data_IF_095575761093
#
_entry.id   IF_095575761093
#
_cell.length_a   1.000
_cell.length_b   1.000
_cell.length_c   1.000
_cell.angle_alpha   90.00
_cell.angle_beta   90.00
_cell.angle_gamma   90.00
#
_symmetry.space_group_name_H-M   'P 1'
#
loop_
_entity.id
_entity.type
_entity.pdbx_description
1 polymer ?
#
# COMPACT_ATOMS: atom_id res chain seq x y z
N UNK A 1 -0.71 20.11 -29.77
CA UNK A 1 -1.76 19.37 -29.00
C UNK A 1 -1.73 17.90 -28.78
N UNK A 2 -1.27 17.20 -29.96
CA UNK A 2 -1.19 15.50 -29.79
C UNK A 2 -0.37 14.86 -28.56
N UNK A 3 0.34 15.50 -28.36
CA UNK A 3 1.60 14.92 -27.07
C UNK A 3 1.44 15.41 -25.77
N UNK A 4 0.67 16.03 -25.57
CA UNK A 4 0.26 16.36 -24.43
C UNK A 4 -1.00 14.91 -23.88
N UNK A 5 -1.90 15.20 -25.11
CA UNK A 5 -2.96 14.39 -25.42
C UNK A 5 -2.62 13.09 -25.28
N UNK A 6 -1.41 12.54 -25.88
CA UNK A 6 -0.94 11.20 -25.83
C UNK A 6 -0.45 10.72 -24.32
N UNK A 7 0.04 11.59 -23.41
CA UNK A 7 0.63 11.76 -21.95
C UNK A 7 -0.84 11.69 -21.26
N UNK A 8 -1.83 12.65 -21.35
CA UNK A 8 -2.68 12.22 -20.63
C UNK A 8 -3.86 10.89 -20.99
N UNK A 9 -3.53 10.47 -22.37
CA UNK A 9 -4.13 9.51 -22.41
C UNK A 9 -3.15 7.90 -22.13
N UNK A 10 -1.82 8.05 -21.85
CA UNK A 10 -0.82 7.02 -21.46
C UNK A 10 -1.39 7.31 -19.81
N UNK A 11 -1.56 8.45 -18.98
CA UNK A 11 -1.90 8.12 -17.77
C UNK A 11 -2.98 7.84 -17.33
N UNK A 12 -4.39 8.20 -18.40
CA UNK A 12 -5.68 7.88 -17.64
C UNK A 12 -6.03 6.32 -18.18
N UNK A 13 -4.94 5.34 -17.91
CA UNK A 13 -5.26 4.13 -18.19
C UNK A 13 -4.85 3.40 -17.29
N UNK A 14 -4.51 3.76 -16.26
CA UNK A 14 -3.84 3.59 -14.75
C UNK A 14 -5.21 3.19 -13.84
N UNK A 15 -5.63 2.14 -13.29
CA UNK A 15 -6.13 1.98 -12.30
C UNK A 15 -5.72 1.90 -10.92
N UNK A 16 -5.94 2.01 -9.91
CA UNK A 16 -5.47 1.96 -8.67
C UNK A 16 -6.01 1.23 -7.70
N UNK A 17 -5.59 0.25 -6.75
CA UNK A 17 -6.57 -0.91 -6.11
C UNK A 17 -5.56 -0.29 -4.85
N UNK A 18 -6.40 0.32 -4.01
CA UNK A 18 -5.66 1.27 -2.77
C UNK A 18 -5.97 0.22 -1.62
N UNK A 19 -4.91 -0.45 -0.89
CA UNK A 19 -5.02 -1.79 0.26
C UNK A 19 -4.61 -0.98 1.62
N UNK A 20 -5.54 -0.73 2.20
CA UNK A 20 -5.26 0.09 3.82
C UNK A 20 -6.25 -0.61 5.03
N UNK A 21 -5.85 0.26 6.00
CA UNK A 21 -7.06 -0.19 6.67
C UNK A 21 -8.33 0.21 6.61
N UNK A 22 -9.45 -0.31 7.50
CA UNK A 22 -10.89 0.00 6.98
C UNK A 22 -11.31 1.70 7.30
N UNK A 23 -12.39 2.13 6.58
CA UNK A 23 -12.96 3.69 6.61
C UNK A 23 -13.08 3.53 7.67
N UNK A 24 -13.72 2.75 8.83
CA UNK A 24 -14.52 2.86 9.97
C UNK A 24 -12.95 2.70 11.50
N UNK A 25 -12.03 2.33 10.85
CA UNK A 25 -10.80 2.58 11.62
C UNK A 25 -10.75 3.90 12.16
N UNK A 26 -10.07 3.98 12.92
CA UNK A 26 -9.47 5.11 13.48
C UNK A 26 -7.89 4.80 13.25
N UNK A 27 -6.95 6.29 13.04
CA UNK A 27 -5.18 6.00 12.79
C UNK A 27 -5.38 6.88 11.94
N UNK A 28 -3.96 7.21 12.01
CA UNK A 28 -3.25 7.91 10.81
C UNK A 28 -3.07 7.33 9.47
N UNK A 29 -3.17 6.41 9.11
CA UNK A 29 -3.41 5.26 7.85
C UNK A 29 -4.59 6.05 7.38
N UNK A 30 -5.86 5.97 8.03
CA UNK A 30 -7.45 6.25 7.80
C UNK A 30 -7.54 7.09 7.34
N UNK A 31 -6.99 8.32 8.37
CA UNK A 31 -7.26 9.99 7.98
C UNK A 31 -6.71 10.11 7.18
N UNK A 32 -5.23 9.74 6.19
CA UNK A 32 -4.39 10.04 5.36
C UNK A 32 -5.07 9.39 4.06
N UNK A 33 -5.96 8.16 4.10
CA UNK A 33 -6.30 7.86 3.13
C UNK A 33 -7.80 8.34 2.69
N UNK A 34 -8.35 9.07 3.62
CA UNK A 34 -9.33 10.09 4.09
C UNK A 34 -9.23 10.77 3.47
N UNK A 35 -8.05 11.96 2.92
CA UNK A 35 -7.76 12.87 2.73
C UNK A 35 -7.11 12.71 0.91
N UNK A 36 -6.85 11.55 0.92
CA UNK A 36 -6.20 11.20 -0.52
C UNK A 36 -7.60 11.02 -1.32
N UNK A 37 -8.91 10.09 -0.66
CA UNK A 37 -10.12 9.92 -1.41
C UNK A 37 -10.89 11.45 -1.61
N UNK A 38 -10.36 12.32 -1.15
CA UNK A 38 -11.27 13.60 -1.42
C UNK A 38 -9.63 14.55 -2.66
N UNK A 39 -9.11 13.84 -2.63
CA UNK A 39 -8.15 14.99 -3.89
C UNK A 39 -8.32 14.20 -5.38
N UNK A 40 -8.54 15.25 -5.90
CA UNK A 40 -8.84 15.01 -7.76
C UNK A 40 -8.07 13.76 -8.52
N UNK A 41 -6.79 14.06 -7.65
CA UNK A 41 -6.05 12.24 -8.49
C UNK A 41 -6.67 11.19 -7.80
N UNK A 42 -7.33 11.30 -7.11
CA UNK A 42 -7.93 10.00 -6.56
C UNK A 42 -9.18 9.55 -7.78
N UNK A 43 -9.98 10.45 -8.51
CA UNK A 43 -10.64 10.28 -9.39
C UNK A 43 -10.28 10.14 -10.38
N UNK A 44 -9.25 10.88 -10.99
CA UNK A 44 -7.79 10.67 -12.25
C UNK A 44 -7.41 9.15 -12.14
N UNK A 45 -6.94 8.75 -11.33
CA UNK A 45 -6.43 7.02 -11.26
C UNK A 45 -7.24 6.02 -10.74
N UNK A 46 -8.54 6.42 -10.78
CA UNK A 46 -9.73 5.42 -10.74
C UNK A 46 -9.47 4.62 -9.34
N UNK A 47 -8.95 5.42 -8.61
CA UNK A 47 -8.29 4.71 -7.57
C UNK A 47 -9.68 4.11 -6.39
N UNK A 48 -9.51 2.87 -6.09
CA UNK A 48 -10.45 2.23 -4.90
C UNK A 48 -10.30 1.78 -4.06
N UNK A 49 -10.67 2.15 -2.59
CA UNK A 49 -9.95 1.51 -1.49
C UNK A 49 -10.73 0.64 -0.80
N UNK A 50 -9.87 -1.14 -0.97
CA UNK A 50 -10.10 -1.86 -0.02
C UNK A 50 -9.92 -2.19 1.61
N UNK A 51 -10.47 -1.50 2.03
CA UNK A 51 -9.85 -1.82 3.39
C UNK A 51 -10.00 -3.17 3.95
N UNK A 52 -8.70 -3.45 4.62
CA UNK A 52 -8.02 -4.97 5.28
C UNK A 52 -8.14 -5.26 6.29
N UNK A 53 -8.07 -4.03 7.16
CA UNK A 53 -8.09 -3.90 8.91
C UNK A 53 -8.67 -3.22 9.49
N UNK A 54 -9.40 -3.95 10.37
CA UNK A 54 -10.61 -3.13 11.57
C UNK A 54 -10.48 -3.23 13.02
N UNK A 55 -10.23 -2.54 13.22
CA UNK A 55 -10.02 -2.11 15.05
C UNK A 55 -11.35 -3.33 15.56
N UNK A 56 -11.18 -3.77 16.51
CA UNK A 56 -12.11 -4.81 17.61
C UNK A 56 -11.64 -6.28 17.88
N UNK A 57 -12.48 -7.05 18.32
CA UNK A 57 -12.11 -8.23 18.33
C UNK A 57 -11.80 -9.13 17.46
N UNK A 58 -11.06 -10.16 17.90
CA UNK A 58 -9.85 -11.27 16.92
C UNK A 58 -11.13 -11.59 15.99
N UNK A 59 -12.17 -12.15 16.14
CA UNK A 59 -13.13 -12.50 15.04
C UNK A 59 -13.89 -11.71 14.20
N UNK A 60 -14.09 -10.12 15.25
CA UNK A 60 -14.69 -9.29 14.00
C UNK A 60 -13.52 -8.69 12.91
N UNK A 61 -12.23 -9.05 13.44
CA UNK A 61 -10.95 -8.67 12.41
C UNK A 61 -10.99 -9.58 11.61
N UNK A 62 -10.90 -10.91 11.77
CA UNK A 62 -10.46 -12.35 10.86
C UNK A 62 -11.70 -12.07 10.16
N UNK A 63 -12.97 -11.79 10.53
CA UNK A 63 -14.46 -11.98 9.41
C UNK A 63 -13.99 -10.72 8.55
N UNK A 64 -13.82 -9.65 8.65
CA UNK A 64 -13.32 -8.39 7.62
C UNK A 64 -12.39 -8.55 7.38
N UNK A 65 -10.52 -8.79 7.54
CA UNK A 65 -9.77 -9.87 6.43
C UNK A 65 -10.22 -10.56 5.45
N UNK A 66 -11.47 -11.38 5.84
CA UNK A 66 -11.34 -12.87 4.97
C UNK A 66 -12.70 -12.08 4.18
N UNK A 67 -13.51 -10.96 4.11
CA UNK A 67 -14.38 -10.16 3.39
C UNK A 67 -13.56 -9.32 2.27
N UNK A 68 -12.60 -8.79 2.87
CA UNK A 68 -11.51 -8.28 1.96
C UNK A 68 -11.08 -8.76 0.98
N UNK A 69 -10.37 -9.96 1.52
CA UNK A 69 -9.60 -10.93 0.60
C UNK A 69 -10.46 -11.72 -0.60
N UNK A 70 -11.77 -12.00 -0.08
CA UNK A 70 -12.76 -12.44 -0.67
C UNK A 70 -12.86 -11.66 -1.68
N UNK A 71 -13.35 -10.75 -1.40
CA UNK A 71 -13.39 -9.19 -2.46
C UNK A 71 -12.65 -8.90 -2.95
N UNK A 72 -11.15 -9.32 -2.93
CA UNK A 72 -10.25 -9.12 -3.81
C UNK A 72 -10.12 -10.05 -5.11
N UNK A 73 -10.37 -11.01 -4.50
CA UNK A 73 -10.48 -11.95 -5.87
C UNK A 73 -11.31 -11.95 -6.99
N UNK A 74 -11.89 -10.78 -7.24
CA UNK A 74 -12.74 -10.64 -8.09
C UNK A 74 -12.34 -9.13 -8.48
N UNK A 75 -11.86 -8.13 -8.03
CA UNK A 75 -12.07 -7.30 -8.34
C UNK A 75 -10.28 -6.77 -8.64
N UNK A 76 -9.04 -7.40 -8.62
CA UNK A 76 -7.92 -7.28 -8.08
C UNK A 76 -7.51 -7.07 -9.80
N UNK A 77 -7.96 -7.85 -10.58
CA UNK A 77 -7.95 -8.14 -12.44
C UNK A 77 -8.31 -6.67 -13.22
N UNK A 78 -9.09 -5.80 -12.11
CA UNK A 78 -9.45 -4.64 -12.59
C UNK A 78 -8.25 -3.52 -12.87
N UNK A 79 -7.54 -3.67 -11.80
CA UNK A 79 -6.64 -2.63 -11.56
C UNK A 79 -5.20 -2.87 -12.06
N UNK A 80 -3.94 -2.26 -12.18
CA UNK A 80 -2.60 -2.37 -12.85
C UNK A 80 -1.82 -2.23 -11.80
N UNK A 81 -2.55 -1.22 -10.45
CA UNK A 81 -1.52 -1.11 -9.66
C UNK A 81 -2.43 -1.17 -8.56
N UNK A 82 -1.67 -2.19 -7.38
CA UNK A 82 -1.99 -2.51 -5.81
C UNK A 82 -1.38 -1.61 -5.16
N UNK A 83 -1.54 -0.71 -4.73
CA UNK A 83 -0.94 0.21 -3.88
C UNK A 83 -1.02 -0.14 -2.14
N UNK A 84 -0.12 -0.75 -1.08
CA UNK A 84 -0.03 -1.08 0.03
C UNK A 84 -0.07 -0.10 0.98
N UNK A 85 -1.00 0.51 1.74
CA UNK A 85 -0.47 1.11 2.79
C UNK A 85 -0.32 0.52 4.01
N UNK A 86 0.44 0.31 4.57
CA UNK A 86 0.82 -0.80 5.80
C UNK A 86 1.67 -0.26 6.51
N UNK A 87 1.84 -0.89 7.89
CA UNK A 87 2.96 -0.70 8.75
C UNK A 87 3.84 -2.22 8.58
N UNK A 88 4.65 -1.84 9.46
CA UNK A 88 6.05 -3.13 9.70
C UNK A 88 5.78 -4.21 10.36
N UNK A 89 4.63 -4.12 10.46
CA UNK A 89 3.90 -5.32 11.98
C UNK A 89 3.67 -6.21 11.01
N UNK A 90 3.64 -7.89 11.50
CA UNK A 90 3.59 -9.21 10.98
C UNK A 90 2.31 -9.25 10.83
N UNK A 91 1.33 -8.20 11.71
CA UNK A 91 -0.43 -8.82 11.39
C UNK A 91 -0.79 -8.34 10.25
N UNK A 92 -0.50 -7.18 9.84
CA UNK A 92 -1.22 -6.16 8.76
C UNK A 92 -0.33 -6.55 7.59
N UNK A 93 1.34 -7.34 7.50
CA UNK A 93 1.49 -7.88 6.25
C UNK A 93 0.73 -9.28 6.04
N UNK A 94 0.66 -9.93 7.09
CA UNK A 94 -0.09 -11.30 6.93
C UNK A 94 -1.57 -11.07 6.63
N UNK A 95 -2.54 -10.51 6.82
CA UNK A 95 -3.49 -10.42 6.31
C UNK A 95 -3.69 -9.72 5.01
N UNK A 96 -2.42 -8.41 4.37
CA UNK A 96 -2.34 -8.01 2.92
C UNK A 96 -1.91 -9.15 2.20
N UNK A 97 -1.29 -10.12 2.41
CA UNK A 97 -0.28 -10.66 2.05
C UNK A 97 -0.81 -11.89 0.55
N UNK A 98 -2.21 -12.32 1.16
CA UNK A 98 -3.03 -12.82 -0.47
C UNK A 98 -3.34 -12.21 -1.31
N UNK A 99 -3.70 -10.89 -1.00
CA UNK A 99 -3.36 -9.78 -2.36
C UNK A 99 -2.35 -9.59 -2.57
N UNK A 100 -0.80 -9.72 -2.29
CA UNK A 100 0.25 -9.54 -2.82
C UNK A 100 0.40 -10.41 -3.78
N UNK A 101 0.24 -11.46 -3.47
CA UNK A 101 0.23 -12.65 -4.33
C UNK A 101 -0.63 -12.99 -5.68
N UNK A 102 -1.60 -12.62 -5.18
CA UNK A 102 -2.36 -12.43 -6.52
C UNK A 102 -1.91 -11.17 -6.93
N UNK A 103 -1.64 -9.95 -6.63
CA UNK A 103 -1.43 -9.09 -7.82
C UNK A 103 0.25 -9.13 -8.40
N UNK A 104 0.41 -10.53 -7.93
CA UNK A 104 2.24 -10.47 -8.75
C UNK A 104 1.80 -11.77 -9.47
N UNK A 105 0.31 -12.81 -9.16
CA UNK A 105 -0.09 -13.52 -10.34
C UNK A 105 -0.50 -12.90 -11.56
N UNK A 106 -0.94 -11.96 -11.13
CA UNK A 106 -1.81 -11.43 -12.07
C UNK A 106 -0.91 -9.94 -12.71
N UNK A 107 0.50 -10.50 -12.61
CA UNK A 107 1.51 -8.76 -13.39
C UNK A 107 1.37 -7.27 -12.96
N UNK A 108 0.43 -7.04 -11.48
CA UNK A 108 0.01 -6.41 -11.01
C UNK A 108 1.31 -5.31 -10.71
N UNK A 109 1.83 -4.23 -10.66
CA UNK A 109 2.48 -3.04 -9.89
C UNK A 109 1.77 -3.45 -8.32
N UNK A 110 3.15 -3.29 -7.99
CA UNK A 110 2.61 -3.53 -5.94
C UNK A 110 3.61 -2.30 -5.54
N UNK A 111 2.38 -1.16 -5.04
CA UNK A 111 4.04 -0.18 -4.44
C UNK A 111 3.22 -0.75 -2.93
N UNK A 112 4.71 -0.66 -1.86
CA UNK A 112 4.61 -0.74 -0.32
C UNK A 112 4.48 0.64 0.15
N UNK A 113 3.58 1.19 1.01
CA UNK A 113 3.63 2.61 1.49
C UNK A 113 3.96 2.30 2.96
N UNK A 114 4.82 2.75 3.29
CA UNK A 114 4.89 2.51 4.93
C UNK A 114 4.91 3.58 5.55
N UNK A 115 3.47 3.39 6.83
CA UNK A 115 3.62 4.68 7.84
C UNK A 115 3.83 5.09 8.52
N UNK A 116 4.62 4.35 9.48
CA UNK A 116 5.10 4.39 10.59
C UNK A 116 6.55 3.91 10.69
N UNK A 117 7.45 4.99 10.45
CA UNK A 117 8.76 4.96 10.81
C UNK A 117 9.30 4.44 12.16
N UNK A 118 9.25 4.60 13.00
CA UNK A 118 9.44 4.49 14.56
C UNK A 118 9.68 2.72 14.38
N UNK A 119 8.43 2.29 14.45
CA UNK A 119 8.69 0.78 14.29
C UNK A 119 9.78 0.14 13.27
N UNK A 120 9.93 0.58 12.37
CA UNK A 120 11.86 0.20 11.66
C UNK A 120 12.82 0.20 12.48
N UNK A 121 13.20 0.66 13.71
CA UNK A 121 13.75 0.68 14.45
C UNK A 121 13.88 -0.97 15.43
N UNK A 122 12.12 -1.10 16.10
CA UNK A 122 12.44 -1.76 16.54
C UNK A 122 12.59 -3.51 15.84
N UNK A 123 12.13 -3.67 14.79
CA UNK A 123 12.18 -4.93 13.77
C UNK A 123 13.56 -5.30 13.37
N UNK A 124 14.47 -5.87 14.33
CA UNK A 124 15.78 -6.26 14.09
C UNK A 124 15.19 -8.29 13.22
N UNK A 125 15.73 -7.86 12.15
CA UNK A 125 15.75 -9.03 11.46
C UNK A 125 13.98 -10.08 10.88
N UNK A 126 13.24 -8.74 10.76
CA UNK A 126 12.45 -9.54 9.99
C UNK A 126 12.22 -9.94 8.61
N UNK A 127 12.49 -11.24 8.40
CA UNK A 127 12.99 -11.86 7.21
C UNK A 127 11.33 -11.56 6.40
N UNK A 128 10.11 -12.13 7.03
CA UNK A 128 9.16 -11.61 6.44
C UNK A 128 9.16 -10.33 5.77
N UNK A 129 9.31 -9.50 6.23
CA UNK A 129 9.61 -8.03 6.20
C UNK A 129 9.99 -7.46 5.10
N UNK A 130 11.48 -7.78 5.09
CA UNK A 130 12.29 -8.26 3.98
C UNK A 130 11.97 -8.69 2.89
N UNK A 131 11.29 -10.32 2.41
CA UNK A 131 10.60 -10.36 2.17
C UNK A 131 9.35 -9.99 1.03
N UNK A 132 8.80 -9.27 1.76
CA UNK A 132 7.69 -8.19 0.96
C UNK A 132 8.48 -6.97 0.74
N UNK A 133 8.82 -6.61 1.32
CA UNK A 133 9.67 -5.37 0.46
C UNK A 133 10.61 -5.79 -0.99
N UNK A 134 10.96 -6.78 -1.17
CA UNK A 134 11.66 -7.25 -2.09
C UNK A 134 10.53 -7.59 -3.08
N UNK A 135 9.22 -8.32 -3.09
CA UNK A 135 8.12 -8.49 -4.25
C UNK A 135 7.39 -7.43 -4.27
N UNK A 136 7.52 -5.93 -3.67
CA UNK A 136 7.28 -4.92 -4.40
C UNK A 136 8.27 -4.54 -5.07
N UNK A 137 7.36 -3.28 -6.48
CA UNK A 137 8.08 -2.72 -7.74
C UNK A 137 8.67 -1.49 -7.18
N UNK A 138 7.66 -0.98 -5.78
CA UNK A 138 8.46 0.14 -5.50
C UNK A 138 8.13 0.57 -3.63
N UNK A 139 8.94 1.05 -2.90
CA UNK A 139 8.70 1.30 -1.33
C UNK A 139 8.49 2.76 -0.89
N UNK A 140 7.31 3.34 -0.67
CA UNK A 140 7.22 4.81 -0.21
C UNK A 140 7.58 5.15 1.11
N UNK A 141 7.94 6.26 1.18
CA UNK A 141 8.81 6.44 2.89
C UNK A 141 8.22 7.55 2.79
N UNK A 142 7.68 8.20 4.61
CA UNK A 142 7.18 9.08 4.48
C UNK A 142 8.12 10.45 4.97
N UNK A 143 9.55 9.87 5.46
CA UNK A 143 10.52 11.09 5.52
C UNK A 143 12.21 11.04 4.75
N UNK A 144 12.91 11.07 4.44
CA UNK A 144 14.24 11.04 3.99
C UNK A 144 15.35 9.96 5.30
N UNK A 145 15.02 10.84 6.22
CA UNK A 145 15.23 10.02 8.28
C UNK A 145 14.92 8.14 7.65
N UNK A 146 13.76 8.02 7.38
CA UNK A 146 13.17 6.28 7.19
C UNK A 146 14.10 5.36 5.99
N UNK A 147 13.81 6.67 4.76
CA UNK A 147 14.56 5.96 3.71
C UNK A 147 16.16 5.78 3.94
N UNK A 148 17.00 6.71 4.69
CA UNK A 148 18.32 6.25 5.12
C UNK A 148 18.19 4.83 6.31
N UNK A 149 17.33 5.32 6.98
CA UNK A 149 17.44 4.04 7.88
C UNK A 149 17.44 2.50 7.32
N UNK A 150 15.80 2.99 6.91
CA UNK A 150 16.04 1.27 5.86
C UNK A 150 16.78 0.98 4.91
N UNK A 151 17.69 1.64 4.22
CA UNK A 151 18.63 1.37 2.95
C UNK A 151 19.97 1.15 4.29
N UNK A 152 20.03 1.50 5.49
CA UNK A 152 21.25 0.93 5.97
C UNK A 152 20.66 -0.15 6.47
N UNK A 153 19.33 -0.40 7.25
CA UNK A 153 19.33 -2.08 7.90
C UNK A 153 18.87 -2.86 7.09
N UNK A 154 18.29 -3.05 5.71
CA UNK A 154 18.28 -3.72 4.62
C UNK A 154 18.78 -3.45 3.62
N UNK A 155 20.48 -3.27 3.31
CA UNK A 155 20.77 -3.50 2.23
C UNK A 155 21.15 -4.39 1.37
N UNK A 156 20.46 -5.62 1.60
CA UNK A 156 19.87 -6.37 0.63
C UNK A 156 18.84 -6.22 0.02
N UNK A 157 18.02 -5.10 0.36
CA UNK A 157 16.63 -4.69 -0.36
C UNK A 157 16.84 -3.59 -1.27
N UNK A 158 16.94 -4.08 -2.57
CA UNK A 158 17.49 -3.38 -3.86
C UNK A 158 16.32 -2.72 -4.69
N UNK A 159 14.71 -3.20 -3.98
CA UNK A 159 13.36 -2.25 -4.52
C UNK A 159 13.78 -0.42 -4.35
N UNK A 160 13.42 0.01 -5.38
CA UNK A 160 13.42 1.04 -5.64
C UNK A 160 12.74 2.12 -4.20
N UNK A 161 13.35 3.01 -3.68
CA UNK A 161 12.87 3.46 -2.25
C UNK A 161 12.27 5.16 -3.17
N UNK A 162 11.01 5.90 -2.47
CA UNK A 162 10.77 6.87 -2.84
C UNK A 162 10.40 7.61 -1.37
N UNK A 163 10.34 8.97 -1.30
CA UNK A 163 10.04 9.48 -0.05
C UNK A 163 8.74 10.58 -0.90
N UNK A 164 7.62 10.45 -0.11
CA UNK A 164 6.41 11.17 -0.54
C UNK A 164 6.05 11.49 0.88
N UNK A 165 6.04 12.50 1.23
CA UNK A 165 5.32 13.00 2.34
C UNK A 165 4.04 12.67 2.46
N UNK A 166 3.15 13.06 3.83
CA UNK A 166 1.76 13.32 4.31
C UNK A 166 1.80 14.41 3.78
N UNK A 167 0.88 14.18 2.98
CA UNK A 167 -0.37 15.57 3.14
C UNK A 167 -0.94 16.25 4.21
N UNK A 168 -0.36 17.47 4.67
CA UNK A 168 -0.92 18.12 5.51
C UNK A 168 -2.03 18.70 5.04
N UNK A 169 -3.53 19.46 6.05
CA UNK A 169 -3.80 20.33 5.78
C UNK A 169 -3.47 21.75 6.27
#
# INVERSE_FOLDING_TARGET
>A
MRFRQLIEDVFMKHRVLVVGAARESTGGVTTVLNLCEKMPMWKKWQCYWLGTQLHGSYGRKAWYAFKAIFRAIFIIWKYDIVHFHTTPDKGGLLIQLPILIMAKIGRKKAIMHIHVGNQLNDNTENKFFIWWMQHCDVIVLLAKKWLNLLSQKYPQVKTPKVVVYNACE
#
